data_IF_678208331102
#
_entry.id   IF_678208331102
#
_cell.length_a   1.000
_cell.length_b   1.000
_cell.length_c   1.000
_cell.angle_alpha   90.00
_cell.angle_beta   90.00
_cell.angle_gamma   90.00
#
_symmetry.space_group_name_H-M   'P 1'
#
loop_
_entity.id
_entity.type
_entity.pdbx_description
1 polymer ?
#
# COMPACT_ATOMS: atom_id res chain seq x y z
N UNK A 1 44.13 -24.95 -21.55
CA UNK A 1 43.75 -26.10 -21.11
C UNK A 1 43.47 -26.20 -19.49
N UNK A 2 42.35 -26.51 -18.61
CA UNK A 2 40.81 -26.46 -19.20
C UNK A 2 40.32 -25.26 -18.43
N UNK A 3 39.09 -24.57 -18.81
CA UNK A 3 37.71 -23.74 -18.84
C UNK A 3 37.13 -24.45 -17.32
N UNK A 4 36.88 -24.26 -16.73
CA UNK A 4 36.38 -24.75 -15.78
C UNK A 4 34.77 -23.73 -16.03
N UNK A 5 33.88 -24.40 -16.27
CA UNK A 5 32.87 -23.77 -16.49
C UNK A 5 32.19 -23.04 -15.24
N UNK A 6 31.32 -21.92 -14.99
CA UNK A 6 31.00 -20.71 -14.48
C UNK A 6 29.56 -21.11 -14.02
N UNK A 7 29.07 -22.33 -14.46
CA UNK A 7 27.62 -22.98 -14.79
C UNK A 7 28.37 -24.57 -13.83
N UNK A 8 28.92 -24.86 -13.11
CA UNK A 8 29.44 -25.98 -12.48
C UNK A 8 29.01 -26.43 -10.85
N UNK A 9 28.78 -25.17 -10.13
CA UNK A 9 28.30 -25.25 -8.94
C UNK A 9 27.38 -25.28 -8.90
N UNK A 10 26.36 -25.85 -9.63
CA UNK A 10 24.92 -25.62 -9.66
C UNK A 10 24.31 -27.18 -9.57
N UNK A 11 25.29 -27.95 -9.75
CA UNK A 11 24.71 -29.81 -8.84
C UNK A 11 25.54 -30.15 -8.22
N UNK A 12 24.77 -29.59 -7.21
CA UNK A 12 25.18 -30.25 -5.76
C UNK A 12 24.33 -31.99 -6.28
N UNK A 13 25.06 -33.41 -5.96
CA UNK A 13 24.68 -34.15 -6.30
C UNK A 13 23.65 -34.29 -5.27
N UNK A 14 22.44 -34.60 -6.43
CA UNK A 14 20.78 -34.96 -5.87
C UNK A 14 20.85 -36.27 -4.56
N UNK A 15 21.11 -36.08 -3.53
CA UNK A 15 20.59 -37.25 -2.69
C UNK A 15 19.84 -37.15 -2.46
N UNK A 16 19.03 -38.10 -2.62
CA UNK A 16 17.66 -38.60 -2.55
C UNK A 16 17.45 -39.07 -1.29
N UNK A 17 16.87 -38.14 -0.52
CA UNK A 17 15.97 -37.86 0.40
C UNK A 17 14.97 -36.47 1.05
N UNK A 18 13.94 -36.53 0.76
CA UNK A 18 13.14 -35.27 1.05
C UNK A 18 12.93 -35.42 2.41
N UNK A 19 14.17 -34.75 2.96
CA UNK A 19 14.46 -34.84 4.79
C UNK A 19 14.17 -32.58 4.55
N UNK A 20 13.46 -32.56 5.22
CA UNK A 20 12.86 -30.58 5.53
C UNK A 20 14.43 -30.58 6.62
N UNK A 21 15.58 -30.39 5.59
CA UNK A 21 16.72 -30.13 7.09
C UNK A 21 17.65 -29.55 6.48
N UNK A 22 17.86 -28.37 5.61
CA UNK A 22 18.47 -27.30 5.43
C UNK A 22 17.77 -26.51 4.71
N UNK A 23 17.16 -25.14 5.34
CA UNK A 23 17.13 -23.60 4.60
C UNK A 23 18.29 -23.75 3.90
N UNK A 24 18.12 -24.02 2.57
CA UNK A 24 19.13 -24.13 1.62
C UNK A 24 19.23 -22.27 0.99
N UNK A 25 20.66 -22.07 1.74
CA UNK A 25 20.39 -20.68 1.00
C UNK A 25 20.25 -19.49 -0.08
N UNK A 26 20.49 -20.55 -1.34
CA UNK A 26 19.55 -20.24 -2.24
C UNK A 26 17.56 -20.19 -1.83
N UNK A 27 16.93 -21.18 -1.17
CA UNK A 27 15.83 -20.73 -0.85
C UNK A 27 15.21 -19.76 -0.28
N UNK A 28 16.25 -18.88 1.17
CA UNK A 28 16.21 -17.87 1.91
C UNK A 28 16.60 -16.86 0.68
N UNK A 29 17.40 -16.57 0.02
CA UNK A 29 17.71 -15.64 -1.08
C UNK A 29 16.51 -15.43 -1.90
N UNK A 30 16.01 -16.49 -2.49
CA UNK A 30 14.51 -16.33 -2.96
C UNK A 30 13.82 -15.76 -2.82
N UNK A 31 13.17 -16.55 -1.12
CA UNK A 31 12.16 -16.33 -0.59
C UNK A 31 12.43 -14.85 -0.01
N UNK A 32 13.41 -14.08 0.51
CA UNK A 32 13.79 -12.57 0.42
C UNK A 32 13.59 -11.74 -0.62
N UNK A 33 14.03 -12.10 -1.91
CA UNK A 33 13.43 -11.25 -2.90
C UNK A 33 12.18 -11.30 -3.21
N UNK A 34 11.34 -12.37 -3.61
CA UNK A 34 10.38 -12.34 -3.84
C UNK A 34 9.01 -11.74 -2.83
N UNK A 35 9.52 -11.91 -1.45
CA UNK A 35 9.13 -10.91 -0.02
C UNK A 35 9.22 -9.44 -0.61
N UNK A 36 10.55 -9.07 -1.14
CA UNK A 36 11.02 -7.72 -1.52
C UNK A 36 10.51 -7.14 -2.34
N UNK A 37 9.93 -8.12 -3.78
CA UNK A 37 8.80 -7.88 -5.12
C UNK A 37 7.55 -7.79 -4.53
N UNK A 38 7.02 -8.24 -3.24
CA UNK A 38 5.88 -8.40 -2.99
C UNK A 38 5.70 -6.92 -2.43
N UNK A 39 6.61 -6.78 -0.76
CA UNK A 39 6.21 -5.27 -0.45
C UNK A 39 6.68 -4.20 -1.74
N UNK A 40 7.54 -3.95 -2.12
CA UNK A 40 7.51 -2.93 -3.47
C UNK A 40 6.24 -3.04 -4.48
N UNK A 41 5.57 -3.92 -4.70
CA UNK A 41 4.32 -3.97 -5.66
C UNK A 41 3.35 -3.88 -4.68
N UNK A 42 3.09 -3.82 -3.95
CA UNK A 42 1.88 -3.49 -2.90
C UNK A 42 1.74 -2.21 -2.60
N UNK A 43 3.25 -1.12 -2.54
CA UNK A 43 3.39 0.31 -2.43
C UNK A 43 3.20 0.68 -3.77
N UNK A 44 3.48 -0.21 -4.74
CA UNK A 44 3.32 0.58 -6.47
C UNK A 44 1.69 0.26 -6.22
N UNK A 45 0.95 -0.89 -6.40
CA UNK A 45 -0.67 -0.61 -6.26
C UNK A 45 -0.95 0.33 -5.35
N UNK A 46 -0.44 0.79 -4.28
CA UNK A 46 -1.43 1.77 -3.41
C UNK A 46 -0.52 3.23 -3.56
N UNK A 47 0.40 2.92 -4.58
CA UNK A 47 0.31 4.63 -5.41
C UNK A 47 -1.01 4.34 -6.80
N UNK A 48 -0.74 3.70 -7.35
CA UNK A 48 -1.64 3.37 -8.86
C UNK A 48 -3.01 3.67 -8.33
N UNK A 49 -3.68 3.00 -7.01
CA UNK A 49 -4.52 3.29 -6.29
C UNK A 49 -5.11 4.76 -6.39
N UNK A 50 -4.17 5.84 -5.43
CA UNK A 50 -4.35 7.19 -5.46
C UNK A 50 -4.38 8.19 -6.25
N UNK A 51 -3.44 7.56 -7.53
CA UNK A 51 -3.38 8.61 -8.56
C UNK A 51 -3.33 10.10 -8.15
N UNK A 52 -2.23 10.47 -7.19
CA UNK A 52 -2.07 12.00 -6.96
C UNK A 52 -1.58 12.56 -8.33
N UNK A 53 -1.64 13.72 -8.61
CA UNK A 53 -0.98 14.14 -9.60
C UNK A 53 0.39 14.46 -9.04
N UNK A 54 1.68 13.78 -9.66
CA UNK A 54 2.57 13.69 -9.97
C UNK A 54 3.43 12.22 -9.23
N UNK A 55 2.42 11.20 -9.12
CA UNK A 55 2.69 9.94 -8.71
C UNK A 55 3.74 9.00 -9.76
N UNK A 56 4.23 9.66 -10.85
CA UNK A 56 4.76 9.04 -12.28
C UNK A 56 5.95 8.70 -11.75
N UNK A 57 7.09 9.51 -11.00
CA UNK A 57 8.46 8.93 -11.13
C UNK A 57 8.77 8.01 -10.11
N UNK A 58 7.81 8.33 -8.97
CA UNK A 58 7.45 7.38 -7.80
C UNK A 58 6.90 5.77 -8.20
N UNK A 59 5.59 5.86 -9.19
CA UNK A 59 5.18 4.69 -9.95
C UNK A 59 6.60 3.60 -10.58
N UNK A 60 7.30 4.97 -11.45
CA UNK A 60 8.15 4.74 -12.48
C UNK A 60 9.81 3.58 -11.26
N UNK A 61 10.12 4.30 -10.36
CA UNK A 61 11.19 3.66 -9.28
C UNK A 61 10.42 2.29 -8.66
N UNK A 62 9.24 2.17 -7.65
CA UNK A 62 9.02 1.06 -7.52
C UNK A 62 8.46 0.22 -8.52
N UNK A 63 7.86 0.51 -9.47
CA UNK A 63 7.54 -0.75 -11.12
C UNK A 63 9.25 -1.25 -11.21
N UNK A 64 10.47 -0.16 -11.18
CA UNK A 64 11.45 -0.90 -11.75
C UNK A 64 12.14 -2.23 -10.79
N UNK A 65 11.66 -1.31 -8.96
CA UNK A 65 12.21 -2.09 -8.13
C UNK A 65 11.07 -3.66 -8.04
N UNK A 66 10.36 -3.70 -8.22
CA UNK A 66 9.35 -4.90 -7.74
C UNK A 66 9.90 -5.57 -9.52
N UNK A 67 10.36 -5.19 -10.33
CA UNK A 67 10.34 -5.81 -11.73
C UNK A 67 11.88 -6.31 -11.08
N UNK A 68 12.73 -5.90 -11.35
CA UNK A 68 13.66 -6.31 -10.80
C UNK A 68 13.86 -7.53 -9.52
N UNK A 69 13.11 -7.33 -8.74
CA UNK A 69 13.39 -8.32 -7.46
C UNK A 69 12.20 -9.27 -8.06
N UNK A 70 11.18 -9.37 -8.83
CA UNK A 70 10.43 -10.25 -9.13
C UNK A 70 11.37 -11.46 -10.35
N UNK A 71 11.74 -10.65 -11.06
CA UNK A 71 12.67 -10.92 -12.28
C UNK A 71 13.84 -12.27 -11.74
N UNK A 72 13.93 -11.30 -10.42
CA UNK A 72 15.47 -11.91 -10.09
C UNK A 72 15.63 -13.37 -9.37
N UNK A 73 14.19 -13.40 -8.75
CA UNK A 73 13.86 -14.53 -8.33
C UNK A 73 13.22 -15.80 -9.18
N UNK A 74 12.79 -14.95 -9.96
CA UNK A 74 12.47 -16.78 -10.94
C UNK A 74 13.70 -16.65 -11.66
N UNK A 75 14.88 -15.91 -11.95
CA UNK A 75 16.17 -16.26 -12.50
C UNK A 75 17.28 -17.02 -11.55
N UNK A 76 16.98 -17.14 -10.15
CA UNK A 76 17.39 -18.25 -9.33
C UNK A 76 16.87 -19.31 -9.22
N UNK A 77 15.45 -19.29 -9.80
CA UNK A 77 14.70 -20.82 -9.80
C UNK A 77 14.67 -21.37 -11.19
N UNK A 78 15.11 -21.04 -12.43
CA UNK A 78 15.03 -21.69 -13.77
C UNK A 78 16.75 -21.46 -14.30
N UNK A 79 17.71 -20.34 -14.13
CA UNK A 79 18.30 -20.40 -14.54
C UNK A 79 19.09 -20.27 -15.57
N UNK A 80 18.35 -19.41 -16.18
CA UNK A 80 17.69 -18.99 -17.85
C UNK A 80 19.09 -17.59 -18.16
N UNK A 81 19.62 -17.91 -19.02
CA UNK A 81 20.67 -16.70 -19.34
C UNK A 81 19.48 -15.69 -19.88
N UNK A 82 18.91 -15.61 -20.34
CA UNK A 82 17.90 -14.53 -20.58
C UNK A 82 17.08 -14.02 -19.10
N UNK A 83 16.93 -14.74 -19.06
CA UNK A 83 16.32 -14.41 -16.84
C UNK A 83 17.47 -13.09 -16.52
N UNK A 84 18.69 -13.52 -16.61
CA UNK A 84 19.68 -12.76 -15.73
C UNK A 84 19.67 -11.53 -16.70
N UNK A 85 20.08 -11.40 -18.09
CA UNK A 85 19.35 -10.51 -18.84
C UNK A 85 18.68 -9.55 -18.37
N UNK A 86 17.15 -9.84 -18.14
CA UNK A 86 16.48 -8.73 -17.49
C UNK A 86 16.60 -8.46 -16.53
N UNK A 87 17.20 -9.27 -15.53
CA UNK A 87 17.23 -9.05 -14.34
C UNK A 87 18.62 -7.57 -14.15
N UNK A 88 19.18 -7.84 -14.96
CA UNK A 88 20.06 -6.81 -15.33
C UNK A 88 19.79 -5.35 -16.02
N UNK A 89 18.98 -5.72 -17.22
CA UNK A 89 18.28 -4.72 -17.97
C UNK A 89 17.30 -3.90 -16.58
N UNK A 90 16.81 -4.36 -15.79
CA UNK A 90 15.90 -3.33 -14.88
C UNK A 90 16.93 -2.81 -13.95
N UNK A 91 17.76 -3.97 -13.48
CA UNK A 91 18.87 -3.11 -12.51
C UNK A 91 19.94 -1.55 -13.24
N UNK A 92 19.91 -1.84 -14.50
CA UNK A 92 20.64 -0.77 -14.99
C UNK A 92 19.67 0.36 -15.04
N UNK A 93 18.03 0.41 -15.15
CA UNK A 93 17.09 1.03 -15.05
C UNK A 93 17.44 2.12 -13.77
N UNK A 94 17.79 1.54 -12.25
CA UNK A 94 17.86 2.19 -10.84
C UNK A 94 18.26 3.55 -10.94
N UNK A 95 19.83 4.33 -11.82
CA UNK A 95 19.92 5.29 -11.96
C UNK A 95 19.34 6.45 -11.86
N UNK A 96 18.22 5.87 -13.64
CA UNK A 96 17.85 7.02 -13.96
C UNK A 96 16.53 7.03 -12.87
N UNK A 97 15.87 5.77 -12.52
CA UNK A 97 14.61 6.05 -11.77
C UNK A 97 14.80 6.35 -10.49
N UNK A 98 16.03 6.30 -9.90
CA UNK A 98 16.24 7.35 -8.71
C UNK A 98 16.41 8.66 -8.87
N UNK A 99 16.70 9.01 -10.18
CA UNK A 99 17.29 10.30 -10.30
C UNK A 99 15.92 11.26 -10.53
N UNK A 100 15.15 10.30 -11.31
CA UNK A 100 13.65 10.91 -11.63
C UNK A 100 13.08 11.34 -10.15
N UNK A 101 13.02 10.27 -9.22
CA UNK A 101 12.56 10.44 -8.08
C UNK A 101 13.12 11.18 -6.73
N UNK A 102 14.46 11.75 -7.00
CA UNK A 102 15.05 12.73 -6.81
C UNK A 102 14.71 13.99 -6.90
N UNK A 103 14.82 14.01 -8.25
CA UNK A 103 14.19 15.83 -8.78
C UNK A 103 12.74 15.91 -8.57
N UNK A 104 11.76 14.94 -8.76
CA UNK A 104 10.11 14.88 -7.97
C UNK A 104 10.02 15.56 -6.56
N UNK A 105 11.16 14.66 -5.53
CA UNK A 105 11.20 15.45 -4.53
C UNK A 105 11.64 17.15 -4.49
N UNK A 106 12.50 17.44 -5.32
CA UNK A 106 13.01 18.78 -5.07
C UNK A 106 12.12 19.44 -6.52
N UNK A 107 11.29 19.38 -6.87
CA UNK A 107 10.16 20.29 -7.61
C UNK A 107 10.94 20.73 -8.99
N UNK A 108 11.35 20.07 -9.59
CA UNK A 108 12.65 20.05 -11.09
C UNK A 108 14.15 20.85 -10.93
N UNK A 109 14.19 21.22 -9.31
CA UNK A 109 15.41 21.65 -9.13
C UNK A 109 17.03 20.77 -8.94
N UNK A 110 16.32 20.44 -10.37
CA UNK A 110 17.97 18.98 -10.30
C UNK A 110 18.66 19.23 -11.59
N UNK A 111 20.29 19.31 -11.23
CA UNK A 111 20.49 20.09 -11.70
C UNK A 111 21.07 19.21 -13.15
N UNK A 112 20.97 19.81 -14.59
CA UNK A 112 21.02 18.89 -16.09
C UNK A 112 22.59 17.98 -15.81
N UNK A 113 22.82 18.21 -15.36
CA UNK A 113 24.90 17.16 -14.89
C UNK A 113 23.97 15.65 -14.54
N UNK A 114 23.41 16.32 -13.26
CA UNK A 114 23.51 14.97 -12.54
C UNK A 114 22.29 13.69 -13.51
N UNK A 115 21.21 14.82 -14.04
CA UNK A 115 20.01 13.75 -15.08
C UNK A 115 21.06 13.00 -16.17
N UNK A 116 22.09 13.93 -16.98
CA UNK A 116 23.05 13.36 -18.09
C UNK A 116 23.85 12.45 -17.37
N UNK A 117 24.21 12.33 -16.46
CA UNK A 117 25.42 11.14 -15.46
C UNK A 117 24.29 9.78 -15.60
N UNK A 118 23.44 10.03 -14.77
CA UNK A 118 22.17 8.86 -14.40
C UNK A 118 21.90 8.06 -15.86
N UNK A 119 21.34 9.16 -17.05
CA UNK A 119 20.91 9.10 -18.09
C UNK A 119 21.95 7.53 -18.90
N UNK A 120 23.49 8.55 -18.73
CA UNK A 120 24.47 7.98 -19.53
C UNK A 120 24.84 6.51 -19.04
N UNK A 121 24.72 6.63 -17.45
CA UNK A 121 25.14 5.18 -16.69
C UNK A 121 24.25 4.28 -17.30
N UNK A 122 22.83 4.40 -17.17
CA UNK A 122 21.81 3.71 -17.40
C UNK A 122 21.85 3.32 -18.42
N UNK A 123 21.83 3.95 -19.54
CA UNK A 123 22.14 3.76 -21.25
C UNK A 123 23.50 3.05 -21.70
N UNK A 124 24.35 3.63 -21.30
CA UNK A 124 26.13 2.45 -20.93
C UNK A 124 25.78 1.29 -20.70
N UNK A 125 25.05 0.98 -19.72
CA UNK A 125 25.80 -0.70 -19.19
C UNK A 125 23.97 -1.16 -19.78
N UNK A 126 22.52 -0.52 -20.00
CA UNK A 126 21.73 -0.97 -20.50
C UNK A 126 22.18 -1.38 -22.59
N UNK A 127 22.98 -0.86 -22.95
CA UNK A 127 23.72 -0.89 -24.00
C UNK A 127 24.71 -2.03 -24.10
N UNK A 128 25.12 -1.89 -22.90
CA UNK A 128 26.33 -3.14 -22.95
C UNK A 128 25.61 -4.80 -22.25
N UNK A 129 24.32 -4.68 -21.82
CA UNK A 129 23.94 -5.79 -20.91
C UNK A 129 23.12 -6.57 -22.29
N UNK A 130 22.47 -5.19 -23.47
CA UNK A 130 22.32 -6.04 -24.61
C UNK A 130 23.33 -6.93 -25.74
N UNK A 131 24.42 -6.34 -25.61
CA UNK A 131 25.48 -6.78 -26.45
C UNK A 131 26.67 -7.80 -26.04
N UNK A 132 26.69 -7.84 -24.72
CA UNK A 132 27.57 -8.49 -23.63
C UNK A 132 27.08 -8.80 -22.50
N UNK A 133 27.60 -10.35 -22.23
CA UNK A 133 27.18 -10.94 -21.24
C UNK A 133 27.57 -10.33 -19.58
N UNK A 134 26.82 -9.17 -19.59
CA UNK A 134 27.12 -8.67 -18.01
C UNK A 134 27.11 -9.06 -16.55
N UNK A 135 26.32 -10.37 -16.77
CA UNK A 135 26.19 -11.06 -15.79
C UNK A 135 27.55 -12.45 -15.65
N UNK A 136 28.34 -12.41 -16.28
CA UNK A 136 29.09 -13.43 -16.10
C UNK A 136 30.66 -12.11 -16.40
N UNK A 137 30.72 -11.02 -16.24
CA UNK A 137 31.80 -10.41 -16.76
C UNK A 137 31.90 -9.16 -15.50
N UNK A 138 32.68 -10.22 -14.37
CA UNK A 138 33.35 -9.31 -13.20
C UNK A 138 33.32 -7.66 -13.41
N UNK A 139 34.79 -7.71 -13.76
CA UNK A 139 34.85 -6.25 -13.84
C UNK A 139 34.04 -5.08 -14.56
N UNK A 140 32.86 -5.14 -15.45
CA UNK A 140 31.88 -4.86 -15.31
C UNK A 140 30.34 -4.67 -14.31
N UNK A 141 30.41 -5.70 -13.52
CA UNK A 141 29.50 -5.48 -12.59
C UNK A 141 30.34 -4.82 -11.56
N UNK A 142 31.50 -4.65 -11.00
CA UNK A 142 31.95 -3.60 -10.23
C UNK A 142 32.14 -2.45 -11.22
N UNK A 143 32.15 -2.13 -12.26
CA UNK A 143 32.24 -0.95 -13.00
C UNK A 143 30.32 -0.40 -12.89
N UNK A 144 30.10 -1.06 -12.87
CA UNK A 144 27.96 -0.76 -12.64
C UNK A 144 28.08 -0.50 -10.97
N UNK A 145 28.30 -1.27 -10.07
CA UNK A 145 28.11 -1.01 -8.65
C UNK A 145 28.65 0.03 -8.42
N UNK A 146 29.94 0.66 -9.06
CA UNK A 146 30.61 1.72 -8.88
C UNK A 146 29.67 3.16 -8.85
N UNK A 147 29.16 3.06 -10.25
CA UNK A 147 28.20 4.20 -10.93
C UNK A 147 27.27 4.30 -10.43
N UNK A 148 26.53 3.15 -9.88
CA UNK A 148 25.47 3.19 -9.36
C UNK A 148 25.28 3.92 -7.44
N UNK A 149 26.80 3.29 -7.14
CA UNK A 149 27.04 4.19 -5.55
C UNK A 149 27.53 6.02 -6.25
N UNK A 150 28.08 5.88 -7.33
CA UNK A 150 28.36 7.43 -7.71
C UNK A 150 26.99 7.71 -7.54
N UNK A 151 25.99 7.51 -8.67
CA UNK A 151 24.68 8.73 -8.97
C UNK A 151 23.88 8.64 -7.12
N UNK A 152 23.89 7.63 -7.08
CA UNK A 152 23.51 7.47 -5.34
C UNK A 152 23.55 8.25 -4.42
N UNK A 153 25.33 8.36 -4.16
CA UNK A 153 25.62 9.81 -3.22
C UNK A 153 25.54 10.54 -3.94
N UNK A 154 25.86 10.91 -5.30
CA UNK A 154 25.62 12.17 -5.48
C UNK A 154 24.06 13.33 -6.10
N UNK A 155 23.50 12.17 -5.94
CA UNK A 155 21.62 12.76 -5.46
C UNK A 155 21.55 12.78 -4.13
N UNK A 156 22.49 11.93 -3.25
CA UNK A 156 21.54 11.90 -1.83
C UNK A 156 22.23 13.36 -1.11
N UNK A 157 23.89 13.58 -1.63
CA UNK A 157 24.56 15.27 -1.26
C UNK A 157 23.71 15.84 -2.20
N UNK A 158 23.26 16.24 -3.21
CA UNK A 158 22.34 17.00 -3.93
C UNK A 158 21.04 17.59 -2.79
N UNK A 159 20.15 16.15 -2.16
CA UNK A 159 19.18 16.52 -1.52
C UNK A 159 19.66 17.32 -0.32
N UNK A 160 21.00 16.61 0.63
CA UNK A 160 21.35 16.97 1.91
C UNK A 160 21.91 18.90 1.42
N UNK A 161 22.10 19.24 0.20
CA UNK A 161 23.19 20.40 0.02
C UNK A 161 21.69 21.83 -0.03
N UNK A 162 20.54 20.95 -0.99
CA UNK A 162 19.48 22.14 -1.24
C UNK A 162 18.55 22.60 -0.12
N UNK A 163 19.33 22.11 0.96
CA UNK A 163 18.29 22.40 2.15
C UNK A 163 18.25 23.51 2.68
N UNK A 164 19.34 24.77 2.25
CA UNK A 164 19.39 25.73 3.15
C UNK A 164 18.52 27.18 2.44
N UNK A 165 18.45 26.51 1.15
CA UNK A 165 17.90 28.50 0.12
C UNK A 165 16.32 28.13 -0.29
N UNK A 166 15.60 26.95 -0.50
CA UNK A 166 14.14 26.75 -1.12
C UNK A 166 13.63 25.61 -1.07
N UNK A 167 13.70 24.84 -0.25
CA UNK A 167 12.56 23.50 0.40
C UNK A 167 12.04 23.83 1.53
N UNK A 168 10.40 23.84 1.43
CA UNK A 168 9.84 23.83 2.78
C UNK A 168 10.64 22.74 4.05
N UNK A 169 9.85 23.55 5.56
CA UNK A 169 10.31 22.12 6.04
C UNK A 169 9.89 20.72 6.37
N UNK A 170 8.57 20.50 5.29
CA UNK A 170 8.22 19.27 5.45
C UNK A 170 9.05 18.28 4.21
N UNK A 171 10.03 18.78 2.91
CA UNK A 171 10.34 18.64 2.30
C UNK A 171 11.63 18.30 2.14
N UNK A 172 12.52 19.13 3.18
CA UNK A 172 14.01 19.66 4.05
C UNK A 172 13.46 17.88 4.87
N UNK A 173 12.74 17.77 5.32
CA UNK A 173 12.31 16.93 6.38
C UNK A 173 11.93 14.93 5.52
N UNK A 174 11.63 15.17 4.30
CA UNK A 174 11.07 13.85 3.38
C UNK A 174 12.21 13.55 2.60
N UNK A 175 13.25 14.61 2.17
CA UNK A 175 14.91 14.48 1.58
C UNK A 175 15.48 14.06 2.62
N UNK A 176 15.68 14.37 4.01
CA UNK A 176 16.75 13.59 4.89
C UNK A 176 16.31 12.26 5.34
N UNK A 177 15.15 12.25 5.03
CA UNK A 177 14.80 10.32 5.60
C UNK A 177 15.26 9.53 4.54
N UNK A 178 14.83 10.16 3.04
CA UNK A 178 15.51 9.45 2.18
C UNK A 178 16.72 8.99 2.25
N UNK A 179 17.73 9.85 2.24
CA UNK A 179 19.04 10.04 2.31
C UNK A 179 19.67 9.42 3.73
N UNK A 180 18.96 8.96 4.56
CA UNK A 180 18.87 8.23 5.85
C UNK A 180 18.62 6.91 5.37
N UNK A 181 17.41 6.46 4.47
CA UNK A 181 17.42 5.64 4.47
C UNK A 181 18.38 4.77 3.50
N UNK A 182 18.54 5.20 2.23
CA UNK A 182 19.56 5.30 1.70
C UNK A 182 20.52 4.89 1.82
N UNK A 183 21.54 5.51 2.83
CA UNK A 183 22.61 5.49 3.17
C UNK A 183 22.25 4.12 3.76
N UNK A 184 21.58 3.47 4.84
CA UNK A 184 21.22 2.41 5.40
C UNK A 184 20.78 0.85 4.30
N UNK A 185 20.30 1.12 2.85
CA UNK A 185 20.05 0.51 2.35
C UNK A 185 21.32 -0.12 1.84
N UNK A 186 22.04 0.98 1.56
CA UNK A 186 23.85 0.85 0.54
C UNK A 186 24.36 -0.53 1.14
N UNK A 187 24.88 -0.55 2.20
CA UNK A 187 25.24 -1.30 2.24
C UNK A 187 24.53 -2.64 1.93
N UNK A 188 23.43 -2.69 2.25
CA UNK A 188 22.23 -3.96 2.41
C UNK A 188 22.56 -4.49 0.75
N UNK A 189 22.86 -3.36 -0.22
CA UNK A 189 22.92 -3.95 -1.37
C UNK A 189 23.79 -4.49 -1.90
N UNK A 190 24.77 -3.57 -1.10
CA UNK A 190 26.34 -4.09 -1.47
C UNK A 190 26.37 -5.89 -1.34
N UNK A 191 25.57 -6.12 -0.70
CA UNK A 191 25.92 -7.71 -0.05
C UNK A 191 25.13 -8.47 -1.28
N UNK A 192 24.46 -7.91 -2.17
CA UNK A 192 23.63 -8.78 -3.40
C UNK A 192 25.55 -9.20 -3.84
N UNK A 193 26.64 -8.63 -4.29
CA UNK A 193 27.72 -8.55 -4.93
C UNK A 193 28.48 -10.01 -4.20
N UNK A 194 28.02 -10.38 -3.54
CA UNK A 194 29.22 -11.19 -2.13
C UNK A 194 29.81 -12.24 -3.20
N UNK A 195 29.19 -12.32 -4.67
CA UNK A 195 30.44 -13.44 -5.12
C UNK A 195 31.77 -12.65 -5.63
N UNK A 196 31.86 -11.35 -5.71
CA UNK A 196 32.81 -10.70 -6.20
C UNK A 196 33.34 -10.45 -4.96
N UNK A 197 32.95 -10.10 -3.70
CA UNK A 197 33.27 -9.11 -2.95
C UNK A 197 33.90 -10.17 -1.19
N UNK A 198 33.30 -11.53 -1.41
CA UNK A 198 33.67 -12.26 -0.05
C UNK A 198 32.41 -12.74 0.40
N UNK A 199 33.10 -13.28 1.79
CA UNK A 199 31.88 -14.49 2.65
C UNK A 199 30.81 -14.19 3.17
N UNK A 200 29.78 -12.90 2.57
CA UNK A 200 28.63 -12.86 3.20
C UNK A 200 27.58 -13.91 3.33
N UNK A 201 27.17 -14.65 4.36
CA UNK A 201 26.19 -15.27 4.08
C UNK A 201 24.98 -15.44 3.60
N UNK A 202 24.38 -14.14 3.76
CA UNK A 202 23.15 -14.49 2.27
C UNK A 202 22.97 -12.78 1.91
N UNK A 203 22.33 -12.93 1.03
CA UNK A 203 22.03 -11.77 -0.18
C UNK A 203 20.87 -10.49 0.74
N UNK A 204 21.27 -9.60 0.97
CA UNK A 204 20.22 -9.11 2.03
C UNK A 204 19.72 -7.57 0.68
N UNK A 205 19.96 -7.48 -0.32
CA UNK A 205 19.79 -6.22 -1.12
C UNK A 205 17.65 -5.82 -0.89
N UNK A 206 17.37 -7.28 -1.32
CA UNK A 206 15.96 -6.80 -0.69
C UNK A 206 15.43 -6.60 0.64
N UNK A 207 15.99 -6.68 1.38
CA UNK A 207 15.85 -6.00 2.64
C UNK A 207 15.89 -4.47 2.85
N UNK A 208 16.82 -3.86 1.63
CA UNK A 208 17.07 -2.48 1.91
C UNK A 208 15.90 -1.85 1.21
N UNK A 209 15.18 -2.38 0.09
CA UNK A 209 14.29 -1.78 -0.84
C UNK A 209 12.67 -1.84 0.11
N UNK A 210 12.67 -2.93 0.97
CA UNK A 210 11.75 -3.29 2.26
C UNK A 210 11.75 -1.89 2.72
N UNK A 211 13.09 -1.72 3.38
CA UNK A 211 13.02 -0.91 4.57
C UNK A 211 13.05 0.91 3.89
N UNK A 212 13.41 1.10 2.66
CA UNK A 212 12.89 2.31 1.52
C UNK A 212 11.11 2.57 1.67
N UNK A 213 10.77 1.18 1.60
CA UNK A 213 9.24 1.53 0.99
C UNK A 213 8.54 1.51 2.31
N UNK A 214 8.79 1.29 3.96
CA UNK A 214 8.65 1.09 4.89
C UNK A 214 8.83 2.50 5.30
N UNK A 215 10.17 2.70 5.48
CA UNK A 215 10.25 4.28 6.18
C UNK A 215 9.36 5.35 5.09
N UNK A 216 9.45 5.22 3.66
CA UNK A 216 8.70 6.33 2.90
C UNK A 216 7.18 6.13 3.45
N UNK A 217 7.03 5.31 4.16
CA UNK A 217 5.46 5.24 4.05
C UNK A 217 4.67 5.41 5.46
N UNK A 218 5.67 5.83 6.27
CA UNK A 218 5.78 6.39 7.53
C UNK A 218 6.72 8.14 7.82
N UNK A 219 6.80 8.71 6.69
CA UNK A 219 7.55 9.53 6.74
C UNK A 219 5.79 11.01 6.55
N UNK A 220 4.89 10.11 6.09
CA UNK A 220 4.16 11.05 6.05
C UNK A 220 2.95 11.67 6.97
N UNK A 221 3.34 11.28 7.97
CA UNK A 221 2.60 11.52 9.43
C UNK A 221 3.51 11.53 10.38
N UNK A 222 4.87 11.88 10.94
CA UNK A 222 5.36 11.89 12.23
C UNK A 222 6.37 12.93 11.97
N UNK A 223 5.96 14.44 13.26
CA UNK A 223 6.87 15.13 13.61
C UNK A 223 8.34 14.76 13.75
N UNK A 224 8.62 13.64 14.40
CA UNK A 224 9.63 12.85 14.87
C UNK A 224 10.34 12.12 14.18
N UNK A 225 10.81 12.21 12.67
CA UNK A 225 11.15 11.30 11.81
C UNK A 225 12.26 10.47 11.89
N UNK A 226 13.50 11.08 12.41
CA UNK A 226 14.56 9.93 12.49
C UNK A 226 14.97 9.17 13.82
N UNK A 227 14.26 9.54 15.11
CA UNK A 227 14.29 9.22 15.86
C UNK A 227 13.47 8.05 16.03
N UNK A 228 11.97 8.26 16.02
CA UNK A 228 11.18 7.12 15.53
C UNK A 228 11.33 6.30 14.93
N UNK A 229 11.94 6.46 13.65
CA UNK A 229 12.30 5.64 12.96
C UNK A 229 13.21 4.92 12.98
N UNK A 230 14.41 4.89 13.51
CA UNK A 230 15.36 4.34 13.87
C UNK A 230 14.56 3.61 15.37
N UNK A 231 13.64 4.16 16.59
CA UNK A 231 13.27 2.90 17.09
C UNK A 231 11.83 2.22 16.81
N UNK A 232 11.96 2.15 14.96
CA UNK A 232 11.11 1.47 14.36
C UNK A 232 11.72 -0.08 14.17
N UNK A 233 12.94 0.40 12.94
CA UNK A 233 13.85 -0.19 12.66
C UNK A 233 14.17 -1.25 13.51
N UNK A 234 14.63 -0.81 14.90
CA UNK A 234 15.00 -1.82 16.22
C UNK A 234 13.93 -2.24 16.44
N UNK A 235 12.73 -1.62 16.51
CA UNK A 235 11.58 -2.78 17.04
C UNK A 235 11.41 -4.13 15.75
N UNK A 236 11.29 -3.66 14.59
CA UNK A 236 11.20 -4.85 13.18
C UNK A 236 12.39 -5.34 13.45
N UNK A 237 13.85 -5.46 14.22
CA UNK A 237 14.77 -6.38 14.17
C UNK A 237 14.79 -6.83 15.44
N UNK A 238 14.05 -6.69 16.26
CA UNK A 238 13.78 -7.42 17.83
C UNK A 238 12.27 -8.61 17.04
N UNK A 239 11.39 -7.85 16.38
CA UNK A 239 10.32 -9.04 16.48
C UNK A 239 11.11 -9.80 15.17
N UNK A 240 11.88 -9.43 14.29
CA UNK A 240 12.85 -10.47 13.23
C UNK A 240 13.78 -11.25 13.64
N UNK A 241 14.25 -11.07 14.86
CA UNK A 241 15.34 -12.05 15.81
C UNK A 241 14.48 -13.06 16.50
N UNK A 242 13.49 -12.50 17.03
CA UNK A 242 12.21 -13.52 17.81
C UNK A 242 11.86 -14.35 16.77
N UNK A 243 10.89 -13.83 15.61
CA UNK A 243 10.56 -15.02 14.66
C UNK A 243 11.49 -16.00 14.04
N UNK A 244 12.77 -15.48 13.94
CA UNK A 244 14.13 -16.70 13.64
C UNK A 244 13.86 -17.27 14.58
N UNK A 245 14.49 -16.96 15.57
CA UNK A 245 14.68 -18.10 17.05
C UNK A 245 13.46 -18.75 16.68
N UNK A 246 12.25 -18.53 16.77
CA UNK A 246 10.77 -19.08 16.55
C UNK A 246 11.22 -20.14 15.61
N UNK A 247 10.95 -20.05 14.68
CA UNK A 247 11.77 -20.56 13.55
C UNK A 247 12.61 -21.70 13.27
N UNK A 248 13.70 -21.41 13.77
CA UNK A 248 15.26 -22.24 14.73
C UNK A 248 15.02 -23.30 15.50
N UNK A 249 13.92 -23.16 16.67
CA UNK A 249 13.32 -23.81 17.48
C UNK A 249 12.54 -24.74 17.17
N UNK A 250 11.73 -24.36 16.10
CA UNK A 250 10.51 -25.28 15.12
C UNK A 250 11.60 -26.33 14.33
N UNK A 251 12.38 -25.52 13.63
CA UNK A 251 12.89 -26.62 12.75
C UNK A 251 14.33 -27.49 13.18
N UNK A 252 14.98 -27.57 14.20
CA UNK A 252 16.61 -27.82 15.06
C UNK A 252 15.88 -28.28 16.33
N UNK A 253 15.50 -27.71 16.80
CA UNK A 253 14.68 -27.62 18.63
C UNK A 253 16.33 -26.87 19.27
N UNK A 254 16.34 -27.30 20.06
CA UNK A 254 17.38 -26.80 21.46
C UNK A 254 18.44 -27.18 21.48
N UNK A 255 19.35 -27.30 19.94
CA UNK A 255 20.43 -27.68 19.96
C UNK A 255 21.54 -26.64 19.18
N UNK A 256 22.67 -27.65 18.46
CA UNK A 256 24.01 -26.90 18.40
C UNK A 256 23.72 -26.24 17.11
N UNK A 257 22.84 -26.77 16.40
CA UNK A 257 22.52 -26.28 14.86
C UNK A 257 21.38 -25.20 15.11
N UNK A 258 20.48 -24.54 16.35
CA UNK A 258 19.77 -23.65 16.63
C UNK A 258 20.32 -22.06 16.66
N UNK A 259 21.50 -22.03 16.25
CA UNK A 259 22.24 -20.71 16.14
C UNK A 259 22.47 -20.68 14.67
N UNK A 260 23.13 -21.51 14.19
CA UNK A 260 23.07 -21.21 12.49
C UNK A 260 21.50 -20.84 11.57
N UNK A 261 21.03 -21.58 12.15
CA UNK A 261 19.28 -21.82 11.78
C UNK A 261 18.68 -20.20 12.06
N UNK A 262 19.01 -19.83 13.30
CA UNK A 262 18.31 -18.92 13.41
C UNK A 262 19.26 -17.60 12.64
N UNK A 263 20.58 -17.85 12.26
CA UNK A 263 20.91 -16.40 11.69
C UNK A 263 20.76 -16.30 10.12
N UNK A 264 20.59 -17.77 9.88
CA UNK A 264 20.38 -17.61 8.40
C UNK A 264 18.39 -17.72 8.02
N UNK A 265 18.06 -17.63 8.76
CA UNK A 265 16.37 -17.25 9.11
C UNK A 265 16.21 -16.10 9.06
N UNK A 266 17.08 -15.10 9.64
CA UNK A 266 16.98 -13.47 10.28
C UNK A 266 16.83 -12.71 8.60
N UNK A 267 17.23 -13.17 7.81
CA UNK A 267 16.72 -12.12 6.75
C UNK A 267 15.35 -12.47 6.31
N UNK A 268 14.99 -13.73 6.20
CA UNK A 268 13.72 -13.88 5.75
C UNK A 268 12.47 -13.58 6.88
N UNK A 269 13.18 -13.54 8.10
CA UNK A 269 12.07 -12.81 9.11
C UNK A 269 12.15 -11.46 9.12
N UNK A 270 13.34 -11.06 8.82
CA UNK A 270 13.00 -9.66 8.65
C UNK A 270 12.21 -9.12 7.29
N UNK A 271 11.77 -9.76 6.20
CA UNK A 271 11.64 -9.50 5.27
C UNK A 271 10.05 -9.70 5.17
N UNK A 272 9.69 -10.67 5.92
CA UNK A 272 8.04 -11.07 6.51
C UNK A 272 7.66 -9.84 7.07
N UNK A 273 8.39 -9.36 8.80
CA UNK A 273 8.12 -8.54 9.33
C UNK A 273 7.76 -6.95 8.80
N UNK A 274 8.82 -7.30 7.72
CA UNK A 274 9.05 -5.51 7.13
C UNK A 274 7.55 -5.67 6.17
N UNK A 275 7.50 -6.90 5.46
CA UNK A 275 6.08 -6.87 4.30
C UNK A 275 4.85 -6.62 5.47
N UNK A 276 4.76 -7.18 6.25
CA UNK A 276 3.67 -7.02 6.98
C UNK A 276 3.44 -5.72 7.64
N UNK A 277 4.50 -5.43 8.64
CA UNK A 277 3.98 -4.05 8.82
C UNK A 277 3.83 -3.02 7.01
N UNK A 278 4.33 -2.97 6.38
CA UNK A 278 4.21 -2.21 5.16
C UNK A 278 2.44 -2.61 4.68
N UNK A 279 2.20 -3.24 4.69
CA UNK A 279 0.77 -4.15 4.21
C UNK A 279 -0.25 -3.73 5.34
N UNK A 280 0.36 -3.76 6.63
CA UNK A 280 -0.65 -3.12 7.92
C UNK A 280 -1.25 -1.52 7.63
N UNK A 281 0.49 -1.13 7.63
CA UNK A 281 0.45 0.49 7.61
C UNK A 281 -0.32 1.26 6.25
N UNK A 282 -0.58 0.23 4.99
CA UNK A 282 -1.14 0.82 3.53
C UNK A 282 -2.75 0.60 4.05
N UNK A 283 -2.80 -0.64 5.00
CA UNK A 283 -4.38 -0.52 4.83
C UNK A 283 -4.89 0.54 6.37
N UNK A 284 -4.02 0.93 7.11
CA UNK A 284 -4.08 2.02 8.36
C UNK A 284 -4.46 3.12 7.15
N UNK A 285 -3.46 3.59 6.43
CA UNK A 285 -3.69 4.76 5.70
C UNK A 285 -4.68 4.90 4.83
N UNK A 286 -4.99 3.44 4.01
CA UNK A 286 -6.37 3.87 3.32
C UNK A 286 -7.56 4.09 3.70
N UNK A 287 -7.38 3.44 5.18
CA UNK A 287 -9.00 3.57 6.05
C UNK A 287 -8.76 5.16 6.42
N UNK A 288 -7.92 5.84 7.12
CA UNK A 288 -7.41 7.19 7.21
C UNK A 288 -7.82 7.83 6.11
N UNK A 289 -7.12 7.62 4.86
CA UNK A 289 -7.47 8.78 3.60
C UNK A 289 -9.35 8.75 2.52
N UNK A 290 -9.94 7.91 3.63
CA UNK A 290 -11.22 8.13 2.72
C UNK A 290 -12.24 9.35 3.92
N UNK A 291 -11.53 9.54 5.34
CA UNK A 291 -12.17 10.55 6.02
C UNK A 291 -11.40 11.81 5.64
N UNK A 292 -10.24 12.21 4.81
CA UNK A 292 -9.67 13.15 4.46
C UNK A 292 -10.28 13.37 2.75
N UNK A 293 -11.45 12.51 2.04
CA UNK A 293 -11.83 12.26 0.78
C UNK A 293 -13.15 13.20 1.42
N UNK A 294 -13.93 12.64 2.43
CA UNK A 294 -15.28 13.04 2.81
C UNK A 294 -15.18 14.40 3.17
N UNK A 295 -14.13 15.05 3.88
CA UNK A 295 -13.96 16.27 4.25
C UNK A 295 -13.56 17.12 2.95
N UNK A 296 -12.63 16.76 2.27
CA UNK A 296 -12.47 17.38 0.88
C UNK A 296 -13.37 17.61 -0.31
N UNK A 297 -14.54 16.55 -0.45
CA UNK A 297 -16.28 16.66 -0.78
C UNK A 297 -16.45 17.84 -0.45
N UNK A 298 -16.99 17.50 1.19
CA UNK A 298 -17.84 18.25 2.22
C UNK A 298 -17.54 19.75 1.65
N UNK A 299 -15.98 20.43 1.97
CA UNK A 299 -15.43 21.78 1.05
C UNK A 299 -15.79 22.36 -0.30
N UNK A 300 -16.16 21.81 -1.25
CA UNK A 300 -16.02 21.80 -2.52
C UNK A 300 -17.65 20.96 -3.10
N UNK A 301 -18.05 20.26 -1.98
CA UNK A 301 -19.27 20.20 -2.53
C UNK A 301 -20.51 21.22 -2.68
N UNK A 302 -21.41 21.66 -3.77
CA UNK A 302 -22.33 22.41 -3.85
C UNK A 302 -23.30 22.18 -2.87
N UNK A 303 -23.43 23.03 -2.23
CA UNK A 303 -24.62 23.34 -1.04
C UNK A 303 -26.14 24.01 -1.34
N UNK A 304 -25.37 24.56 -2.29
CA UNK A 304 -26.62 25.15 -2.74
C UNK A 304 -27.88 25.19 -3.08
N UNK A 305 -28.19 24.00 -3.44
CA UNK A 305 -29.65 23.46 -4.01
C UNK A 305 -29.33 21.94 -3.30
N UNK A 306 -31.28 21.06 -3.44
CA UNK A 306 -30.72 19.73 -3.20
C UNK A 306 -30.21 18.97 -4.57
N UNK A 307 -30.57 19.01 -5.94
CA UNK A 307 -29.90 18.82 -6.68
C UNK A 307 -28.29 18.60 -7.01
N UNK A 308 -27.84 20.08 -6.67
CA UNK A 308 -26.64 20.32 -6.57
C UNK A 308 -25.64 19.34 -5.44
N UNK A 309 -26.15 19.46 -4.42
CA UNK A 309 -26.58 18.25 -3.37
C UNK A 309 -26.04 16.98 -4.03
N UNK A 310 -27.29 15.93 -4.47
CA UNK A 310 -27.40 15.26 -5.58
C UNK A 310 -26.18 14.76 -6.11
N UNK A 311 -25.97 15.39 -7.12
CA UNK A 311 -24.99 15.48 -8.24
C UNK A 311 -23.64 15.29 -7.47
N UNK A 312 -23.65 16.42 -6.23
CA UNK A 312 -22.23 16.39 -5.53
C UNK A 312 -22.13 15.07 -4.75
N UNK A 313 -23.11 14.18 -4.16
CA UNK A 313 -23.01 13.18 -3.81
C UNK A 313 -22.32 12.11 -4.06
N UNK A 314 -22.60 12.07 -5.92
CA UNK A 314 -22.12 10.78 -6.90
C UNK A 314 -20.84 11.28 -6.89
N UNK A 315 -20.17 11.97 -6.66
CA UNK A 315 -18.59 11.77 -6.75
C UNK A 315 -17.98 11.74 -5.45
N UNK A 316 -18.66 11.24 -4.23
CA UNK A 316 -17.99 10.40 -3.10
C UNK A 316 -17.85 9.15 -3.89
N UNK A 317 -16.90 8.04 -4.01
CA UNK A 317 -16.38 6.77 -4.06
C UNK A 317 -17.95 6.32 -3.22
N UNK A 318 -17.66 6.29 -2.06
CA UNK A 318 -18.66 5.71 -1.14
C UNK A 318 -20.00 5.45 -1.64
N UNK A 319 -20.64 6.71 -2.06
CA UNK A 319 -21.86 6.86 -2.68
C UNK A 319 -22.13 7.07 -4.24
N UNK A 320 -21.33 6.60 -4.44
CA UNK A 320 -20.91 6.23 -6.26
C UNK A 320 -22.75 5.65 -6.64
N UNK A 321 -23.07 4.80 -5.90
CA UNK A 321 -24.02 3.69 -5.84
C UNK A 321 -25.42 4.21 -5.61
N UNK A 322 -25.77 5.44 -5.23
CA UNK A 322 -26.60 5.87 -4.11
C UNK A 322 -28.14 5.67 -5.26
N UNK A 323 -29.12 5.23 -4.78
CA UNK A 323 -30.51 5.34 -5.54
C UNK A 323 -31.03 6.66 -4.54
N UNK A 324 -31.35 7.27 -5.19
CA UNK A 324 -32.79 8.47 -4.71
C UNK A 324 -34.27 7.79 -5.27
N UNK A 325 -35.14 7.82 -4.14
CA UNK A 325 -36.34 7.55 -4.70
C UNK A 325 -37.37 8.34 -4.40
N UNK A 326 -37.72 9.26 -5.22
CA UNK A 326 -38.72 10.14 -5.21
C UNK A 326 -40.37 9.90 -4.88
N UNK A 327 -41.03 10.52 -4.71
CA UNK A 327 -42.75 10.51 -4.63
C UNK A 327 -43.36 9.67 -5.50
N UNK A 328 -42.97 9.43 -6.45
CA UNK A 328 -43.99 8.63 -7.53
C UNK A 328 -43.05 7.22 -7.28
N UNK A 329 -41.99 6.67 -6.78
CA UNK A 329 -41.36 5.65 -6.73
C UNK A 329 -41.76 5.02 -5.23
N UNK A 330 -41.94 5.93 -4.69
CA UNK A 330 -42.35 5.77 -3.31
C UNK A 330 -43.88 5.55 -2.90
N UNK A 331 -44.84 5.83 -4.19
CA UNK A 331 -46.16 6.36 -3.90
C UNK A 331 -46.74 4.54 -3.66
N UNK A 332 -47.77 4.18 -2.12
CA UNK A 332 -47.71 2.40 -1.94
C UNK A 332 -46.81 2.38 -0.81
N UNK A 333 -46.16 2.79 -0.65
CA UNK A 333 -44.91 2.70 0.71
C UNK A 333 -45.34 3.43 2.31
N UNK A 334 -45.82 2.62 3.34
CA UNK A 334 -46.37 3.67 4.26
C UNK A 334 -45.16 4.69 4.58
N UNK A 335 -45.21 5.59 3.70
CA UNK A 335 -44.06 6.69 4.00
C UNK A 335 -44.46 7.32 5.49
N UNK A 336 -45.83 7.63 5.99
CA UNK A 336 -45.89 8.63 7.28
C UNK A 336 -45.29 7.31 8.30
N UNK A 337 -45.36 6.50 8.42
CA UNK A 337 -45.08 5.39 9.21
C UNK A 337 -43.31 5.19 9.32
N UNK A 338 -43.16 5.31 8.41
CA UNK A 338 -41.28 5.42 7.83
C UNK A 338 -40.58 6.09 8.35
N UNK A 339 -41.36 7.35 8.34
CA UNK A 339 -40.83 8.68 8.83
C UNK A 339 -41.12 8.81 10.04
N UNK A 340 -41.94 8.35 10.56
CA UNK A 340 -41.60 8.60 12.15
C UNK A 340 -41.25 7.61 12.67
N UNK A 341 -41.04 6.39 12.16
CA UNK A 341 -40.18 5.45 13.14
C UNK A 341 -38.92 5.78 13.09
N UNK A 342 -38.36 6.61 11.50
CA UNK A 342 -36.75 6.93 11.50
C UNK A 342 -36.88 8.13 12.05
N UNK A 343 -37.68 9.13 12.01
CA UNK A 343 -37.81 10.60 12.35
C UNK A 343 -37.49 11.24 14.09
N UNK A 344 -37.26 9.89 14.76
CA UNK A 344 -36.93 10.17 15.96
C UNK A 344 -35.78 9.97 16.07
N UNK A 345 -34.54 9.29 15.54
CA UNK A 345 -33.83 9.53 15.86
C UNK A 345 -32.79 10.07 15.37
N UNK A 346 -32.57 10.76 14.06
CA UNK A 346 -31.95 11.68 13.03
C UNK A 346 -30.79 10.72 12.47
N UNK A 347 -30.51 9.72 12.51
CA UNK A 347 -29.45 8.82 12.02
C UNK A 347 -29.80 7.89 10.92
N UNK A 348 -28.82 7.84 9.94
CA UNK A 348 -29.57 6.52 8.48
C UNK A 348 -29.51 5.73 9.58
N UNK A 349 -30.91 4.73 8.88
CA UNK A 349 -31.40 3.27 9.31
C UNK A 349 -30.91 2.18 8.38
N UNK A 350 -30.33 1.32 8.92
CA UNK A 350 -29.31 0.54 8.59
C UNK A 350 -30.61 -0.82 7.91
N UNK A 351 -30.18 -1.48 7.04
CA UNK A 351 -31.05 -2.61 7.06
C UNK A 351 -30.94 -3.45 8.19
N UNK A 352 -30.02 -3.99 9.01
CA UNK A 352 -29.99 -4.62 10.22
C UNK A 352 -30.97 -4.15 11.00
N UNK A 353 -31.33 -3.24 11.30
CA UNK A 353 -32.08 -2.24 12.19
C UNK A 353 -33.53 -2.03 11.74
N UNK A 354 -34.07 -2.32 10.48
CA UNK A 354 -34.70 -2.19 9.99
C UNK A 354 -35.66 -3.44 10.38
N UNK A 355 -34.56 -4.39 9.92
CA UNK A 355 -34.86 -5.85 10.39
C UNK A 355 -35.29 -6.37 11.85
N UNK A 356 -34.90 -5.88 12.76
CA UNK A 356 -34.37 -5.94 13.95
C UNK A 356 -36.10 -5.05 14.53
N UNK A 357 -36.45 -3.64 13.48
CA UNK A 357 -37.62 -3.06 14.27
C UNK A 357 -38.79 -4.35 13.85
N UNK A 358 -38.56 -4.54 12.78
CA UNK A 358 -39.93 -6.16 11.85
C UNK A 358 -40.25 -6.76 13.35
N UNK A 359 -38.91 -7.74 13.86
CA UNK A 359 -38.70 -8.79 14.93
C UNK A 359 -39.33 -8.27 15.91
N UNK A 360 -38.81 -7.44 16.44
CA UNK A 360 -39.20 -6.82 17.87
C UNK A 360 -40.72 -6.62 18.55
N UNK A 361 -40.62 -5.90 16.94
CA UNK A 361 -42.15 -5.49 16.84
C UNK A 361 -43.30 -6.36 17.03
N UNK A 362 -43.38 -7.29 16.44
CA UNK A 362 -44.31 -8.75 16.45
C UNK A 362 -44.42 -9.35 18.01
N UNK A 363 -43.40 -9.13 19.14
CA UNK A 363 -43.62 -9.58 20.28
C UNK A 363 -44.26 -8.84 21.04
N UNK A 364 -43.91 -7.61 21.23
CA UNK A 364 -45.17 -6.35 21.31
C UNK A 364 -46.46 -6.16 21.08
N UNK A 365 -47.24 -6.84 19.68
CA UNK A 365 -48.13 -6.31 19.40
C UNK A 365 -49.91 -6.50 19.91
N UNK A 366 -49.68 -6.01 20.92
CA UNK A 366 -50.98 -5.65 21.80
C UNK A 366 -51.72 -4.42 21.23
N UNK A 367 -51.32 -3.67 20.63
CA UNK A 367 -51.62 -1.89 20.24
C UNK A 367 -52.17 -2.04 19.30
N UNK A 368 -52.84 -1.14 18.63
CA UNK A 368 -53.35 -0.61 17.28
C UNK A 368 -52.91 -0.02 16.47
N UNK A 369 -51.42 0.67 16.64
CA UNK A 369 -50.60 1.49 16.05
C UNK A 369 -49.18 0.49 15.82
N UNK A 370 -48.81 -1.16 16.82
CA UNK A 370 -47.82 -1.84 16.04
C UNK A 370 -47.82 -2.46 14.67
N UNK A 371 -48.85 -3.00 14.42
CA UNK A 371 -49.25 -3.45 12.82
C UNK A 371 -48.09 -3.01 12.07
N UNK A 372 -48.82 -1.15 11.93
CA UNK A 372 -48.55 -0.27 10.55
C UNK A 372 -47.26 -0.16 10.85
N UNK A 373 -46.23 -0.16 11.79
CA UNK A 373 -44.87 -0.16 12.22
C UNK A 373 -44.57 -1.14 11.82
N UNK A 374 -44.47 -2.44 11.86
CA UNK A 374 -44.25 -3.72 11.39
C UNK A 374 -44.11 -3.76 10.21
N UNK A 375 -45.24 -3.09 9.60
CA UNK A 375 -45.10 -3.79 8.09
C UNK A 375 -44.59 -2.28 7.08
N UNK A 376 -44.29 -0.76 8.03
CA UNK A 376 -43.22 -0.16 7.88
C UNK A 376 -41.58 -0.63 7.56
N UNK A 377 -41.69 -1.11 8.59
CA UNK A 377 -40.34 -1.21 9.26
C UNK A 377 -39.92 -3.10 7.71
N UNK A 378 -40.92 -3.48 7.63
CA UNK A 378 -40.77 -4.82 6.12
C UNK A 378 -40.29 -4.01 5.02
N UNK A 379 -41.47 -3.00 4.86
CA UNK A 379 -41.49 -2.39 3.63
C UNK A 379 -39.37 -1.57 3.46
N UNK A 380 -39.31 -1.54 4.11
CA UNK A 380 -37.91 -0.60 4.34
C UNK A 380 -36.82 -1.95 4.44
N UNK A 381 -36.69 -2.70 4.72
CA UNK A 381 -35.97 -3.70 4.47
C UNK A 381 -36.22 -4.79 3.43
N UNK A 382 -37.14 -4.56 2.72
CA UNK A 382 -37.41 -5.10 1.53
C UNK A 382 -37.26 -3.86 0.05
N UNK A 383 -37.43 -2.65 0.46
CA UNK A 383 -36.81 -1.78 -0.39
C UNK A 383 -35.19 -2.01 0.23
N UNK A 384 -34.47 -2.03 0.74
CA UNK A 384 -32.93 -1.92 0.91
C UNK A 384 -32.47 -3.29 -0.15
N UNK A 385 -33.02 -4.33 0.02
CA UNK A 385 -33.03 -5.45 -0.34
C UNK A 385 -33.10 -5.87 -1.95
N UNK A 386 -34.02 -4.79 -2.01
CA UNK A 386 -34.55 -4.77 -3.71
C UNK A 386 -33.23 -4.15 -4.50
N UNK A 387 -32.64 -2.90 -4.09
CA UNK A 387 -31.91 -2.09 -3.94
C UNK A 387 -30.79 -2.34 -4.08
N UNK A 388 -30.14 -3.40 -3.37
CA UNK A 388 -29.24 -4.34 -2.80
C UNK A 388 -28.34 -2.70 -2.11
N UNK A 389 -28.52 -1.99 -1.25
CA UNK A 389 -28.40 -1.33 0.01
C UNK A 389 -28.68 -1.81 1.38
N UNK A 390 -27.47 -0.77 2.23
CA UNK A 390 -27.47 -1.00 3.24
C UNK A 390 -27.67 0.15 4.17
N UNK A 391 -28.31 1.19 3.61
CA UNK A 391 -28.05 2.02 4.52
C UNK A 391 -29.82 3.15 4.05
N UNK A 392 -30.77 3.13 5.04
CA UNK A 392 -31.57 4.26 3.86
C UNK A 392 -31.81 5.78 4.82
N UNK A 393 -31.42 6.73 4.01
CA UNK A 393 -31.46 8.54 4.56
C UNK A 393 -32.63 9.16 3.95
N UNK A 394 -33.86 8.88 5.02
CA UNK A 394 -34.64 10.00 5.37
C UNK A 394 -34.69 11.84 5.19
N UNK A 395 -34.57 12.06 3.58
CA UNK A 395 -34.17 13.28 3.73
C UNK A 395 -35.83 14.38 3.32
N UNK A 396 -36.35 14.13 2.99
CA UNK A 396 -37.59 14.98 3.32
C UNK A 396 -39.08 14.37 3.22
N UNK A 397 -39.71 14.46 4.16
CA UNK A 397 -41.06 14.33 4.20
C UNK A 397 -41.99 15.14 2.93
N UNK A 398 -42.09 16.00 2.59
CA UNK A 398 -43.00 16.67 1.55
C UNK A 398 -42.10 17.13 0.50
N UNK A 399 -41.69 17.01 -0.93
CA UNK A 399 -41.74 15.97 -0.97
C UNK A 399 -41.09 14.65 -0.25
N UNK A 400 -41.94 13.82 -0.73
CA UNK A 400 -41.24 12.06 0.11
C UNK A 400 -39.96 11.95 -0.59
N UNK A 401 -38.62 12.12 -0.22
CA UNK A 401 -36.99 11.82 -0.57
C UNK A 401 -36.53 10.99 0.38
N UNK A 402 -36.08 9.62 -0.55
CA UNK A 402 -35.42 8.69 0.07
C UNK A 402 -34.04 8.41 -0.75
N UNK A 403 -33.12 8.40 -0.16
CA UNK A 403 -31.83 7.94 -0.20
C UNK A 403 -31.03 6.68 -0.09
N UNK A 404 -30.54 5.90 -0.71
CA UNK A 404 -30.48 4.50 -0.60
C UNK A 404 -28.69 4.65 -0.60
N UNK A 405 -28.23 4.31 0.50
CA UNK A 405 -26.68 4.14 -0.03
C UNK A 405 -26.46 2.84 0.66
N UNK A 406 -24.97 2.21 0.03
CA UNK A 406 -24.15 1.44 0.31
C UNK A 406 -23.39 1.60 0.83
N UNK A 407 -23.10 1.08 2.43
CA UNK A 407 -22.04 1.31 3.23
C UNK A 407 -21.34 0.44 3.98
N UNK A 408 -19.83 -0.01 3.83
CA UNK A 408 -19.60 -1.26 4.48
C UNK A 408 -19.86 -1.25 5.68
N UNK A 409 -20.37 -2.53 5.59
CA UNK A 409 -20.66 -3.01 7.34
C UNK A 409 -19.30 -4.01 8.60
N UNK A 410 -17.93 -3.44 8.04
CA UNK A 410 -17.09 -3.97 8.50
C UNK A 410 -16.46 -3.32 9.39
N UNK A 411 -15.71 -3.47 9.80
CA UNK A 411 -14.83 -2.68 11.31
C UNK A 411 -14.62 -0.82 10.94
N UNK A 412 -15.19 -0.43 9.74
CA UNK A 412 -15.74 1.06 9.74
C UNK A 412 -16.88 1.61 9.99
N UNK A 413 -18.26 0.51 9.83
CA UNK A 413 -19.44 0.39 9.79
C UNK A 413 -19.54 2.32 10.44
N UNK A 414 -19.06 2.32 11.75
CA UNK A 414 -19.12 2.97 12.67
C UNK A 414 -18.76 4.89 12.01
N UNK A 415 -17.72 4.74 10.96
CA UNK A 415 -17.07 6.15 10.46
C UNK A 415 -18.01 6.32 9.25
N UNK A 416 -18.73 5.35 8.78
CA UNK A 416 -19.67 5.11 7.44
C UNK A 416 -21.11 5.74 7.93
N UNK A 417 -21.32 5.37 9.30
CA UNK A 417 -22.95 6.00 9.75
C UNK A 417 -22.44 7.04 10.09
N UNK A 418 -21.15 7.68 10.70
CA UNK A 418 -21.51 9.17 11.21
C UNK A 418 -21.07 9.95 9.94
N UNK A 419 -20.55 9.67 8.72
CA UNK A 419 -20.47 10.62 7.50
C UNK A 419 -22.32 10.51 7.31
N UNK A 420 -22.53 9.10 6.91
CA UNK A 420 -24.09 9.24 6.71
C UNK A 420 -24.85 9.87 7.48
N UNK A 421 -24.79 10.14 8.64
CA UNK A 421 -24.95 10.85 9.76
C UNK A 421 -25.06 12.47 9.24
N UNK A 422 -23.79 12.67 8.81
CA UNK A 422 -23.41 14.12 8.55
C UNK A 422 -24.04 14.77 7.05
N UNK A 423 -24.37 13.47 6.42
CA UNK A 423 -24.94 13.83 4.69
C UNK A 423 -26.35 13.97 5.01
N UNK A 424 -26.99 13.11 5.95
CA UNK A 424 -28.39 13.60 6.22
C UNK A 424 -28.96 14.70 6.68
N UNK A 425 -28.07 15.20 7.88
CA UNK A 425 -28.25 16.42 8.27
C UNK A 425 -27.98 17.49 7.45
N UNK A 426 -27.05 17.49 6.33
CA UNK A 426 -26.82 18.56 5.65
C UNK A 426 -28.27 18.44 4.40
N UNK A 427 -28.81 17.54 4.22
CA UNK A 427 -29.68 17.20 3.11
C UNK A 427 -30.84 17.54 4.21
N UNK A 428 -31.27 17.39 4.82
CA UNK A 428 -32.65 17.63 5.40
C UNK A 428 -32.35 19.43 5.80
N UNK A 429 -31.17 20.22 6.49
CA UNK A 429 -30.90 21.10 6.36
C UNK A 429 -31.30 21.91 4.93
N UNK A 430 -31.12 21.35 3.89
CA UNK A 430 -31.41 21.95 2.46
C UNK A 430 -33.07 21.53 1.69
N UNK A 431 -33.26 20.53 2.21
CA UNK A 431 -34.95 20.63 2.30
C UNK A 431 -35.72 21.44 2.95
N UNK A 432 -35.59 22.07 3.77
CA UNK A 432 -36.38 22.69 5.05
C UNK A 432 -36.16 24.37 4.54
N UNK A 433 -35.03 24.24 3.54
CA UNK A 433 -34.40 25.81 2.83
C UNK A 433 -35.50 25.91 1.82
N UNK A 434 -35.74 24.79 1.03
CA UNK A 434 -36.50 24.88 -0.17
C UNK A 434 -38.30 25.23 0.25
N UNK A 435 -38.38 24.57 1.39
CA UNK A 435 -40.09 24.55 1.76
C UNK A 435 -40.87 25.69 2.55
N UNK A 436 -39.79 26.75 3.03
CA UNK A 436 -39.78 28.07 3.57
C UNK A 436 -39.34 29.04 2.40
#
# INVERSE_FOLDING_TARGET
MGHARAGAALHGEADAGWGLTVIDALASDVAVTWLGAAGCGLYLHFLWSRREAGAGTGLFLFGVLTALLAVRGFAWLFGAAWLAQLVFAAATLLPIAMTLFAEHLLRRHHPLWLKGLALGVSALFFTLNLFTDLAGNAPLLLALLACLAVVTASNGWFLLWLREADLSANEARLARAVVVVVVLALPLAVTDFREELGQVPVRLGALGALAFVYVFLHLSESQRVVRGLLAQMAAALVFAAVLAGVMALATHGPGPGFAEAGLRGMPVAMAWVLLTAIFVRIRAVSLAGDGSAFLRWLLHARLDTPEGFLHSLRRLPQTADHVVLGETELAGYALDALFEIAGRRREPVSIGEARAWAGNGADNAAGSGTGQRIEAAEQLADLLARHQMTHALLVTRRPAQLVLLNLPQGANAAIGELRAAVILRLARHLGQREAA
#
